data_IF_159354043992
#
_entry.id   IF_159354043992
#
_cell.length_a   1.000
_cell.length_b   1.000
_cell.length_c   1.000
_cell.angle_alpha   90.00
_cell.angle_beta   90.00
_cell.angle_gamma   90.00
#
_symmetry.space_group_name_H-M   'P 1'
#
loop_
_entity.id
_entity.type
_entity.pdbx_description
1 polymer ?
#
# COMPACT_ATOMS: atom_id res chain seq x y z
N UNK A 1 57.88 -3.09 -6.18
CA UNK A 1 56.61 -3.47 -6.68
C UNK A 1 55.27 -2.47 -6.08
N UNK A 2 54.76 -1.90 -6.98
CA UNK A 2 53.58 -0.84 -6.40
C UNK A 2 52.02 -2.10 -6.64
N UNK A 3 51.76 -2.53 -5.31
CA UNK A 3 50.56 -3.25 -5.43
C UNK A 3 48.73 -2.23 -5.92
N UNK A 4 48.54 -2.29 -7.28
CA UNK A 4 47.21 -1.63 -7.44
C UNK A 4 46.27 -2.73 -6.91
N UNK A 5 45.90 -1.55 -5.94
CA UNK A 5 44.29 -2.36 -4.93
C UNK A 5 43.31 -2.56 -6.07
N UNK A 6 42.98 -3.48 -6.52
CA UNK A 6 41.66 -3.45 -7.33
C UNK A 6 40.43 -3.06 -6.77
N UNK A 7 40.07 -1.96 -7.17
CA UNK A 7 38.26 -1.82 -6.57
C UNK A 7 37.46 -2.29 -6.98
N UNK A 8 37.32 -3.22 -7.78
CA UNK A 8 36.46 -4.14 -8.53
C UNK A 8 35.29 -4.86 -7.43
N UNK A 9 36.18 -5.55 -6.53
CA UNK A 9 35.68 -6.38 -4.98
C UNK A 9 34.79 -5.10 -4.66
N UNK A 10 34.93 -4.14 -3.92
CA UNK A 10 34.36 -3.23 -3.21
C UNK A 10 33.22 -2.49 -4.08
N UNK A 11 33.27 -2.31 -5.48
CA UNK A 11 32.22 -1.64 -6.50
C UNK A 11 31.13 -3.08 -6.39
N UNK A 12 31.57 -4.68 -6.59
CA UNK A 12 30.36 -5.00 -6.54
C UNK A 12 30.14 -5.76 -5.46
N UNK A 13 30.04 -5.06 -4.34
CA UNK A 13 29.70 -5.35 -3.03
C UNK A 13 28.69 -4.35 -3.02
N UNK A 14 28.85 -2.75 -3.27
CA UNK A 14 27.75 -1.66 -3.49
C UNK A 14 26.76 -1.83 -4.64
N UNK A 15 27.14 -2.18 -5.68
CA UNK A 15 26.20 -2.63 -6.91
C UNK A 15 24.98 -3.61 -6.32
N UNK A 16 24.99 -4.68 -5.11
CA UNK A 16 24.58 -5.88 -4.44
C UNK A 16 23.77 -4.88 -3.37
N UNK A 17 24.06 -4.00 -3.00
CA UNK A 17 23.45 -3.31 -2.30
C UNK A 17 22.28 -2.12 -2.54
N UNK A 18 21.79 -2.36 -3.91
CA UNK A 18 20.46 -1.93 -4.91
C UNK A 18 19.84 -2.54 -3.89
N UNK A 19 18.97 -1.86 -3.08
CA UNK A 19 17.72 -2.23 -2.31
C UNK A 19 15.99 -1.75 -3.40
N UNK A 20 15.49 -3.11 -3.51
CA UNK A 20 14.44 -3.31 -3.60
C UNK A 20 13.72 -2.21 -3.41
N UNK A 21 13.00 -0.51 -4.37
CA UNK A 21 12.28 0.29 -3.86
C UNK A 21 10.88 -0.03 -3.81
N UNK A 22 10.30 -0.24 -2.60
CA UNK A 22 8.95 -0.42 -2.67
C UNK A 22 8.29 0.64 -2.10
N UNK A 23 7.62 1.28 -2.94
CA UNK A 23 7.16 2.24 -2.82
C UNK A 23 5.73 2.37 -1.74
N UNK A 24 5.66 3.46 -0.94
CA UNK A 24 4.67 3.44 0.48
C UNK A 24 4.02 4.28 0.30
N UNK A 25 2.29 4.23 0.64
CA UNK A 25 1.60 5.27 0.45
C UNK A 25 0.17 4.70 0.59
N UNK A 26 -0.56 6.12 0.97
CA UNK A 26 -1.91 5.53 1.00
C UNK A 26 -3.05 6.72 0.35
N UNK A 27 -3.89 6.64 0.07
CA UNK A 27 -5.00 7.32 0.06
C UNK A 27 -5.83 7.96 1.20
N UNK A 28 -5.60 9.06 1.32
CA UNK A 28 -6.07 9.75 2.59
C UNK A 28 -7.87 9.93 2.52
N UNK A 29 -8.02 11.04 0.69
CA UNK A 29 -9.05 11.34 0.61
C UNK A 29 -9.80 10.69 -0.82
N UNK A 30 -10.82 10.00 -0.76
CA UNK A 30 -11.36 9.21 0.48
C UNK A 30 -10.40 8.33 0.79
N UNK A 31 -10.85 8.48 2.57
CA UNK A 31 -9.81 7.40 3.12
C UNK A 31 -10.07 5.91 2.41
N UNK A 32 -8.88 5.23 1.95
CA UNK A 32 -8.85 4.12 1.63
C UNK A 32 -9.74 3.19 2.52
N UNK A 33 -9.77 1.92 2.58
CA UNK A 33 -9.86 0.72 3.43
C UNK A 33 -9.32 0.57 4.67
N UNK A 34 -7.88 0.05 4.15
CA UNK A 34 -6.42 -0.06 5.24
C UNK A 34 -6.53 1.15 5.82
N UNK A 35 -6.50 2.48 5.11
CA UNK A 35 -6.86 4.07 6.40
C UNK A 35 -7.57 4.13 7.18
N UNK A 36 -8.93 3.56 6.66
CA UNK A 36 -9.88 4.22 7.48
C UNK A 36 -10.59 3.84 8.99
N UNK A 37 -9.47 2.93 9.27
CA UNK A 37 -9.78 2.27 10.71
C UNK A 37 -8.73 3.29 11.54
N UNK A 38 -8.06 3.97 10.95
CA UNK A 38 -7.22 5.57 12.10
C UNK A 38 -8.02 6.54 12.04
N UNK A 39 -9.42 6.69 11.45
CA UNK A 39 -10.00 7.59 11.96
C UNK A 39 -11.01 7.45 12.83
N UNK A 40 -10.88 8.64 13.94
CA UNK A 40 -12.10 8.44 14.83
C UNK A 40 -12.89 8.40 14.94
N UNK A 41 -13.74 8.67 13.35
CA UNK A 41 -15.23 8.87 13.65
C UNK A 41 -15.71 7.03 12.85
N UNK A 42 -14.45 6.46 12.42
CA UNK A 42 -14.75 4.94 12.54
C UNK A 42 -14.10 3.80 13.51
N UNK A 43 -13.52 4.47 14.72
CA UNK A 43 -13.14 3.52 15.72
C UNK A 43 -14.39 2.87 16.44
N UNK A 44 -13.57 1.38 16.60
CA UNK A 44 -14.77 0.52 16.92
C UNK A 44 -15.06 -0.42 15.83
N UNK A 45 -15.18 0.32 14.54
CA UNK A 45 -16.07 -0.09 13.44
C UNK A 45 -15.34 -1.16 12.62
N UNK A 46 -14.05 -0.41 12.30
CA UNK A 46 -13.27 -0.82 11.21
C UNK A 46 -12.09 -1.35 12.01
N UNK A 47 -11.43 -2.58 12.08
CA UNK A 47 -9.72 -2.22 12.78
C UNK A 47 -8.52 -1.16 12.15
N UNK A 48 -7.72 -1.18 13.24
CA UNK A 48 -6.70 -0.53 12.57
C UNK A 48 -5.71 -1.17 11.71
N UNK A 49 -5.04 -0.99 10.74
CA UNK A 49 -4.61 -1.72 9.92
C UNK A 49 -2.87 -0.84 9.62
N UNK A 50 -1.76 -1.24 10.80
CA UNK A 50 -0.44 -0.50 10.81
C UNK A 50 0.04 -0.13 9.54
N UNK A 51 0.04 -1.40 9.24
CA UNK A 51 0.64 -0.97 7.28
C UNK A 51 -0.16 -0.63 6.24
N UNK A 52 -1.20 0.38 6.54
CA UNK A 52 -1.92 0.90 5.19
C UNK A 52 -1.14 1.50 4.37
N UNK A 53 -0.27 2.00 4.49
CA UNK A 53 0.88 2.19 3.56
C UNK A 53 1.50 1.44 2.42
N UNK A 54 1.56 -0.24 2.98
CA UNK A 54 1.70 -1.19 2.61
C UNK A 54 1.12 -1.53 1.24
N UNK A 55 0.65 -1.74 1.16
CA UNK A 55 -0.49 -2.36 -0.57
C UNK A 55 -0.38 -2.63 -1.52
N UNK A 56 1.52 -3.46 -1.95
CA UNK A 56 2.38 -3.64 -2.66
C UNK A 56 1.60 -5.20 -3.60
N UNK A 57 0.68 -5.28 -3.56
CA UNK A 57 0.25 -6.55 -3.99
C UNK A 57 1.23 -7.82 -3.64
N UNK A 58 1.64 -7.58 -1.88
CA UNK A 58 2.88 -8.86 -1.74
C UNK A 58 4.25 -8.56 -2.47
N UNK A 59 4.68 -7.51 -2.70
CA UNK A 59 5.84 -7.09 -3.16
C UNK A 59 6.39 -7.16 -4.92
N UNK A 60 7.24 -6.74 -5.20
CA UNK A 60 8.06 -7.02 -6.56
C UNK A 60 7.41 -8.54 -6.75
N UNK A 61 8.27 -9.09 -5.93
CA UNK A 61 8.17 -11.01 -6.37
C UNK A 61 6.72 -11.29 -6.87
N UNK A 62 5.71 -10.88 -6.15
CA UNK A 62 4.43 -11.54 -6.28
C UNK A 62 3.90 -10.82 -7.74
N UNK A 63 4.26 -9.65 -7.93
CA UNK A 63 4.09 -8.74 -9.02
C UNK A 63 4.51 -8.58 -10.24
N UNK A 64 5.44 -9.61 -10.41
CA UNK A 64 6.36 -10.03 -11.53
C UNK A 64 5.58 -10.50 -12.18
N UNK A 65 4.42 -11.36 -12.54
CA UNK A 65 3.68 -11.73 -13.60
C UNK A 65 2.38 -10.92 -13.71
N UNK A 66 2.51 -9.93 -13.52
CA UNK A 66 1.30 -8.87 -13.67
C UNK A 66 -0.06 -8.44 -13.07
N UNK A 67 -0.11 -9.79 -12.01
CA UNK A 67 -1.46 -9.98 -11.51
C UNK A 67 -0.92 -9.43 -9.70
N UNK A 68 -1.97 -8.83 -9.69
CA UNK A 68 -2.34 -7.96 -8.40
C UNK A 68 -3.55 -7.92 -7.38
N UNK A 69 -4.47 -7.78 -6.59
CA UNK A 69 -5.54 -7.79 -6.03
C UNK A 69 -6.10 -6.75 -6.25
N UNK A 70 -7.53 -6.56 -6.60
CA UNK A 70 -8.16 -5.39 -6.48
C UNK A 70 -7.85 -4.36 -5.57
N UNK A 71 -7.83 -4.58 -4.48
CA UNK A 71 -7.28 -3.07 -3.01
C UNK A 71 -6.17 -3.15 -2.71
N UNK A 72 -4.71 -3.91 -3.22
CA UNK A 72 -3.41 -3.59 -2.80
C UNK A 72 -2.73 -4.90 -2.05
N UNK A 73 -3.89 -5.60 -1.86
CA UNK A 73 -3.44 -7.00 -1.51
C UNK A 73 -2.53 -8.01 -2.70
N UNK A 74 -2.41 -9.13 -2.09
CA UNK A 74 -1.31 -9.76 -3.19
C UNK A 74 -2.51 -10.65 -3.63
N UNK A 75 -2.30 -10.75 -5.19
CA UNK A 75 -3.27 -11.74 -6.04
C UNK A 75 -3.53 -12.65 -5.37
N UNK A 76 -2.37 -13.79 -4.77
CA UNK A 76 -2.80 -15.14 -4.27
C UNK A 76 -2.43 -15.09 -2.52
N UNK A 77 -3.79 -15.60 -2.38
CA UNK A 77 -4.04 -15.76 -1.18
C UNK A 77 -5.43 -14.83 -0.12
N UNK A 78 -5.65 -14.59 0.78
CA UNK A 78 -6.60 -14.14 1.67
C UNK A 78 -6.23 -12.07 1.12
N UNK A 79 -7.67 -11.85 0.72
CA UNK A 79 -7.59 -10.17 0.66
C UNK A 79 -8.61 -9.54 1.58
N UNK A 80 -7.72 -8.86 2.25
CA UNK A 80 -8.31 -8.42 3.50
C UNK A 80 -8.81 -6.85 3.43
N UNK A 81 -8.87 -6.30 2.57
CA UNK A 81 -8.90 -5.16 1.74
C UNK A 81 -10.46 -5.28 0.69
N UNK A 82 -10.78 -6.33 0.37
CA UNK A 82 -11.74 -6.62 -0.52
C UNK A 82 -12.91 -6.61 0.27
N UNK A 83 -14.41 -6.49 -0.55
CA UNK A 83 -15.59 -6.26 0.30
C UNK A 83 -15.65 -7.58 1.37
N UNK A 84 -15.94 -7.47 2.25
CA UNK A 84 -16.38 -8.41 3.04
C UNK A 84 -15.17 -9.06 4.35
N UNK A 85 -13.73 -8.40 3.70
CA UNK A 85 -12.61 -8.64 4.21
C UNK A 85 -12.85 -8.38 5.64
N UNK A 86 -10.99 -8.19 6.30
CA UNK A 86 -10.74 -7.45 7.57
C UNK A 86 -11.24 -5.54 7.81
N UNK A 87 -10.54 -5.36 6.82
CA UNK A 87 -10.51 -4.01 6.73
C UNK A 87 -12.10 -3.03 5.75
N UNK A 88 -12.71 -4.31 4.93
CA UNK A 88 -13.74 -3.93 4.08
C UNK A 88 -15.37 -4.10 4.45
N UNK A 89 -15.39 -3.59 5.53
CA UNK A 89 -16.61 -3.97 6.13
C UNK A 89 -17.76 -3.43 5.77
N UNK A 90 -18.22 -3.06 4.87
CA UNK A 90 -20.07 -2.70 4.04
C UNK A 90 -20.78 -3.43 3.88
N UNK A 91 -20.69 -4.86 3.78
CA UNK A 91 -21.26 -5.77 3.98
C UNK A 91 -22.00 -6.43 5.03
N UNK A 92 -21.22 -5.74 6.10
CA UNK A 92 -21.61 -6.01 7.67
C UNK A 92 -22.50 -4.40 8.08
N UNK A 93 -21.64 -3.51 7.83
CA UNK A 93 -21.85 -1.94 8.86
C UNK A 93 -22.44 -1.28 7.92
N UNK A 94 -22.81 -1.41 6.57
CA UNK A 94 -23.28 -0.48 5.05
C UNK A 94 -22.67 0.85 5.38
N UNK A 95 -23.87 1.77 5.42
CA UNK A 95 -23.58 2.99 5.48
C UNK A 95 -22.64 3.73 6.92
N UNK A 96 -22.42 2.85 7.74
CA UNK A 96 -21.59 3.34 8.86
C UNK A 96 -20.38 3.30 8.34
N UNK A 97 -19.54 2.76 7.22
CA UNK A 97 -18.37 2.79 6.80
C UNK A 97 -18.11 3.11 5.55
N UNK A 98 -18.92 4.35 5.08
CA UNK A 98 -18.73 5.02 3.77
C UNK A 98 -17.56 5.92 4.26
N UNK A 99 -16.28 6.08 3.15
CA UNK A 99 -15.74 7.05 3.74
C UNK A 99 -15.97 8.13 3.32
N UNK A 100 -16.56 8.71 2.24
CA UNK A 100 -16.97 10.10 1.58
C UNK A 100 -18.65 9.64 0.63
N UNK A 101 -19.25 10.32 0.55
CA UNK A 101 -20.11 10.71 -0.39
C UNK A 101 -20.22 11.81 -1.34
N UNK A 102 -20.65 11.13 -3.04
CA UNK A 102 -19.85 12.90 -3.49
C UNK A 102 -21.58 12.15 -5.19
N UNK A 103 -21.82 13.48 -5.57
CA UNK A 103 -23.10 13.80 -6.04
C UNK A 103 -21.92 12.63 -7.47
N UNK A 104 -23.21 12.58 -9.08
CA UNK A 104 -22.82 11.97 -10.02
C UNK A 104 -22.29 13.20 -10.92
N UNK A 105 -20.69 13.37 -10.82
CA UNK A 105 -20.43 14.11 -12.29
C UNK A 105 -19.52 14.98 -11.35
N UNK A 106 -19.66 14.90 -10.08
CA UNK A 106 -18.51 16.01 -9.16
C UNK A 106 -17.33 16.21 -9.88
N UNK A 107 -16.35 16.87 -10.04
CA UNK A 107 -14.66 16.88 -9.76
C UNK A 107 -14.77 16.46 -8.50
N UNK A 108 -13.53 15.80 -7.69
CA UNK A 108 -13.32 15.25 -6.59
C UNK A 108 -11.90 15.64 -6.39
N UNK A 109 -11.41 16.22 -5.18
CA UNK A 109 -9.69 15.98 -4.81
C UNK A 109 -9.64 14.89 -4.39
N UNK A 110 -8.40 14.17 -4.28
CA UNK A 110 -7.71 13.24 -4.23
C UNK A 110 -6.58 13.40 -3.62
N UNK A 111 -6.46 13.06 -2.01
CA UNK A 111 -5.03 13.24 -1.33
C UNK A 111 -4.54 11.88 -0.75
N UNK A 112 -3.32 12.06 -1.84
CA UNK A 112 -2.22 10.56 -1.33
C UNK A 112 -1.43 11.43 -0.62
N UNK A 113 -0.96 10.11 0.17
CA UNK A 113 0.06 10.25 1.25
C UNK A 113 0.93 9.68 0.85
N UNK A 114 2.41 9.65 0.19
CA UNK A 114 3.35 9.16 0.02
C UNK A 114 4.29 9.27 1.56
N UNK A 115 4.97 7.54 2.04
CA UNK A 115 5.43 7.45 3.69
C UNK A 115 7.01 7.44 2.81
N UNK A 116 7.35 6.37 1.92
CA UNK A 116 8.40 6.77 0.90
C UNK A 116 8.43 7.35 -0.06
N UNK A 117 9.60 8.28 -0.56
CA UNK A 117 9.28 8.75 -2.28
C UNK A 117 10.11 7.29 -2.61
N UNK A 118 9.70 6.91 -3.71
CA UNK A 118 10.41 5.89 -4.58
C UNK A 118 10.26 6.86 -6.10
N UNK A 119 11.75 7.30 -6.33
CA UNK A 119 11.33 7.80 -8.28
C UNK A 119 12.14 6.66 -9.07
#
# INVERSE_FOLDING_TARGET
MKSTASLAPMALIMAMMVQDASAHGRLLVPPHRGYIGKLPQFSGLVPINFGDHSLSAGGIGQTRGGKHGICGDRYSGKRLHETGGEFAKFPQLREKVIGACYAPGSTMDLQVQITANHM
#
